data_IF_881275028960
#
_entry.id   IF_881275028960
#
_cell.length_a   1.000
_cell.length_b   1.000
_cell.length_c   1.000
_cell.angle_alpha   90.00
_cell.angle_beta   90.00
_cell.angle_gamma   90.00
#
_symmetry.space_group_name_H-M   'P 1'
#
loop_
_entity.id
_entity.type
_entity.pdbx_description
1 polymer ?
#
# COMPACT_ATOMS: atom_id res chain seq x y z
N UNK A 1 69.78 37.60 82.11
CA UNK A 1 67.75 37.77 82.75
C UNK A 1 67.34 37.28 81.08
N UNK A 2 66.20 36.93 81.20
CA UNK A 2 64.89 36.98 80.45
C UNK A 2 65.55 35.02 79.80
N UNK A 3 64.38 34.28 80.05
CA UNK A 3 64.39 33.29 79.26
C UNK A 3 63.13 33.83 78.26
N UNK A 4 63.14 33.41 77.19
CA UNK A 4 62.35 33.02 76.20
C UNK A 4 62.08 31.58 75.16
N UNK A 5 60.67 31.00 75.85
CA UNK A 5 60.52 29.44 75.17
C UNK A 5 59.96 30.15 73.26
N UNK A 6 60.51 29.49 72.58
CA UNK A 6 59.55 29.53 71.11
C UNK A 6 59.27 28.17 70.77
N UNK A 7 57.95 27.82 70.81
CA UNK A 7 57.66 26.97 70.00
C UNK A 7 57.43 26.67 68.34
N UNK A 8 58.19 25.34 67.93
CA UNK A 8 58.51 26.00 66.81
C UNK A 8 57.54 24.48 66.18
N UNK A 9 56.37 25.05 65.47
CA UNK A 9 55.79 24.11 64.32
C UNK A 9 56.23 23.02 63.48
N UNK A 10 56.36 21.61 63.69
CA UNK A 10 56.65 20.45 62.95
C UNK A 10 55.67 20.93 61.57
N UNK A 11 56.03 21.31 60.64
CA UNK A 11 55.52 21.07 59.46
C UNK A 11 55.90 19.57 58.84
N UNK A 12 54.37 19.00 59.00
CA UNK A 12 54.08 17.62 58.24
C UNK A 12 53.83 17.77 56.31
N UNK A 13 55.04 18.13 55.80
CA UNK A 13 54.90 17.64 54.67
C UNK A 13 54.42 16.86 53.38
N UNK A 14 52.84 16.78 53.87
CA UNK A 14 52.13 15.52 52.93
C UNK A 14 52.64 15.24 51.66
N UNK A 15 53.59 14.83 51.20
CA UNK A 15 53.10 14.28 49.10
C UNK A 15 52.55 13.79 49.00
N UNK A 16 51.32 14.69 47.86
CA UNK A 16 49.97 14.22 47.56
C UNK A 16 50.70 13.58 46.23
N UNK A 17 50.29 12.36 45.82
CA UNK A 17 50.56 11.33 44.89
C UNK A 17 49.65 11.62 44.26
N UNK A 18 49.35 12.10 43.22
CA UNK A 18 48.05 12.84 42.30
C UNK A 18 48.12 11.36 41.07
N UNK A 19 47.50 10.19 41.89
CA UNK A 19 47.61 8.86 41.04
C UNK A 19 46.40 9.81 39.80
N UNK A 20 46.88 9.73 38.44
CA UNK A 20 46.25 10.18 37.23
C UNK A 20 45.54 8.85 37.07
N UNK A 21 44.22 9.30 37.67
CA UNK A 21 43.10 8.93 36.61
C UNK A 21 42.97 9.17 35.08
N UNK A 22 43.12 8.10 34.21
CA UNK A 22 43.68 8.19 33.13
C UNK A 22 42.13 8.75 32.69
N UNK A 23 41.87 10.02 31.78
CA UNK A 23 40.39 10.07 31.14
C UNK A 23 39.39 9.27 31.16
N UNK A 24 38.51 9.29 31.53
CA UNK A 24 37.46 8.46 31.43
C UNK A 24 36.97 8.52 29.94
N UNK A 25 37.56 7.53 29.03
CA UNK A 25 36.84 7.51 27.76
C UNK A 25 35.28 7.27 28.01
N UNK A 26 34.34 8.34 28.18
CA UNK A 26 33.28 8.03 27.61
C UNK A 26 32.98 7.05 26.92
N UNK A 27 33.00 5.55 26.57
CA UNK A 27 32.30 5.33 25.84
C UNK A 27 31.43 5.93 25.43
N UNK A 28 31.33 5.98 23.70
CA UNK A 28 30.17 6.51 23.24
C UNK A 28 28.86 5.71 23.43
N UNK A 29 27.60 6.28 23.68
CA UNK A 29 26.49 5.10 24.31
C UNK A 29 26.34 4.22 22.84
N UNK A 30 25.94 3.35 23.05
CA UNK A 30 25.91 2.18 22.19
C UNK A 30 24.68 3.11 21.08
N UNK A 31 25.02 2.36 20.08
CA UNK A 31 23.86 2.37 18.77
C UNK A 31 22.45 2.18 19.24
N UNK A 32 21.29 2.63 19.25
CA UNK A 32 19.72 2.20 19.29
C UNK A 32 19.06 2.02 18.13
N UNK A 33 18.46 0.94 17.97
CA UNK A 33 17.37 0.96 17.04
C UNK A 33 15.69 1.43 17.78
N UNK A 34 14.91 1.68 17.59
CA UNK A 34 13.52 2.06 18.66
C UNK A 34 14.17 1.97 19.63
N UNK A 35 15.17 2.65 20.17
CA UNK A 35 15.50 3.29 21.49
C UNK A 35 16.13 1.34 22.08
N UNK A 36 16.26 0.70 21.30
CA UNK A 36 16.67 -0.72 21.57
C UNK A 36 17.93 -0.77 21.48
N UNK A 37 19.27 -1.28 21.99
CA UNK A 37 20.64 -1.14 22.46
C UNK A 37 21.10 -2.24 20.58
N UNK A 38 21.99 -1.76 19.71
CA UNK A 38 22.51 -3.07 18.92
C UNK A 38 23.09 -4.42 19.69
N UNK A 39 22.75 -5.50 18.88
CA UNK A 39 23.43 -6.42 18.93
C UNK A 39 24.64 -6.48 17.96
N UNK A 40 23.90 -6.04 16.69
CA UNK A 40 25.01 -5.89 15.63
C UNK A 40 25.56 -4.70 15.25
N UNK A 41 26.30 -3.67 14.81
CA UNK A 41 26.54 -2.93 13.92
C UNK A 41 27.55 -3.01 13.11
N UNK A 42 27.85 -2.17 11.88
CA UNK A 42 28.05 -1.97 10.63
C UNK A 42 28.20 -0.95 9.55
N UNK A 43 29.18 -1.28 8.53
CA UNK A 43 29.06 -0.52 7.50
C UNK A 43 29.24 -1.59 6.21
N UNK A 44 28.68 -1.45 5.12
CA UNK A 44 28.24 -2.16 4.24
C UNK A 44 27.50 -3.43 4.05
N UNK A 45 28.06 -4.51 3.86
CA UNK A 45 27.38 -5.82 4.43
C UNK A 45 27.37 -6.34 5.84
N UNK A 46 26.17 -6.64 6.36
CA UNK A 46 26.13 -6.83 8.00
C UNK A 46 25.34 -7.96 7.62
N UNK A 47 25.73 -9.13 8.26
CA UNK A 47 24.74 -10.06 8.51
C UNK A 47 24.07 -10.09 10.10
N UNK A 48 22.85 -10.27 10.73
CA UNK A 48 22.47 -10.90 12.04
C UNK A 48 22.95 -12.27 12.10
N UNK A 49 22.29 -13.30 12.84
CA UNK A 49 21.82 -14.47 13.35
C UNK A 49 20.47 -15.28 13.05
N UNK A 50 20.42 -16.47 13.65
CA UNK A 50 19.70 -17.50 13.17
C UNK A 50 18.35 -16.75 14.29
N UNK A 51 18.68 -16.23 15.39
CA UNK A 51 17.42 -15.75 16.01
C UNK A 51 17.33 -14.07 16.53
N UNK A 52 16.86 -13.45 17.34
CA UNK A 52 16.40 -12.18 17.93
C UNK A 52 17.90 -11.05 17.50
N UNK A 53 18.41 -10.44 16.60
CA UNK A 53 19.06 -9.41 16.79
C UNK A 53 18.22 -8.15 16.84
N UNK A 54 19.54 -6.96 17.30
CA UNK A 54 18.95 -5.34 16.86
C UNK A 54 20.23 -4.89 15.96
N UNK A 55 20.13 -4.73 14.54
CA UNK A 55 21.20 -4.31 13.61
C UNK A 55 20.95 -3.06 13.74
N UNK A 56 22.57 -2.06 13.48
CA UNK A 56 21.99 -0.79 13.47
C UNK A 56 23.51 -0.71 12.05
N UNK A 57 22.72 -0.40 11.32
CA UNK A 57 23.99 0.40 9.97
C UNK A 57 24.83 1.42 10.05
N UNK A 58 24.42 2.17 9.42
CA UNK A 58 25.60 3.83 9.42
C UNK A 58 24.94 4.78 8.56
N UNK A 59 25.49 6.17 8.40
CA UNK A 59 24.82 6.52 6.85
C UNK A 59 25.76 6.70 5.41
N UNK A 60 25.89 5.41 5.15
CA UNK A 60 26.34 4.95 3.80
C UNK A 60 25.64 3.80 3.33
N UNK A 61 25.07 3.95 2.50
CA UNK A 61 24.27 2.46 1.88
C UNK A 61 25.40 1.65 2.10
N UNK A 62 24.03 0.27 3.21
CA UNK A 62 24.32 -1.12 3.45
C UNK A 62 23.51 -2.31 2.74
N UNK A 63 23.93 -3.16 2.82
CA UNK A 63 23.09 -4.41 3.03
C UNK A 63 23.24 -5.11 4.17
N UNK A 64 22.21 -5.11 4.55
CA UNK A 64 21.78 -6.02 6.15
C UNK A 64 20.63 -6.96 5.97
N UNK A 65 20.81 -8.20 6.40
CA UNK A 65 20.36 -9.54 6.42
C UNK A 65 20.17 -9.98 8.04
N UNK A 66 18.66 -9.53 8.27
CA UNK A 66 18.48 -10.47 9.63
C UNK A 66 18.54 -12.02 9.92
N UNK A 67 18.18 -12.48 8.54
CA UNK A 67 18.53 -13.97 8.63
C UNK A 67 17.00 -14.85 9.05
N UNK A 68 17.05 -14.73 10.33
CA UNK A 68 15.92 -15.25 10.82
C UNK A 68 15.72 -14.79 12.12
N UNK A 69 14.54 -15.32 13.05
CA UNK A 69 14.09 -14.59 14.28
C UNK A 69 13.30 -13.50 13.81
N UNK A 70 13.23 -12.62 15.20
CA UNK A 70 12.01 -11.57 15.22
C UNK A 70 13.06 -10.01 15.33
N UNK A 71 13.62 -9.71 14.17
CA UNK A 71 14.80 -8.63 14.12
C UNK A 71 14.27 -7.75 14.35
N UNK A 72 15.28 -6.75 14.86
CA UNK A 72 14.85 -4.95 14.65
C UNK A 72 16.03 -4.19 13.86
N UNK A 73 16.21 -3.75 12.65
CA UNK A 73 16.66 -3.22 11.43
C UNK A 73 16.57 -2.07 11.74
N UNK A 74 17.69 -0.87 11.74
CA UNK A 74 17.89 0.26 10.87
C UNK A 74 19.09 0.76 10.25
N UNK A 75 18.92 0.91 8.57
CA UNK A 75 20.12 1.36 7.81
C UNK A 75 20.51 3.12 8.81
N UNK A 76 19.16 4.14 8.42
CA UNK A 76 20.22 4.69 8.96
C UNK A 76 19.83 6.29 8.03
N UNK A 77 20.80 5.74 7.05
CA UNK A 77 20.94 6.64 5.91
C UNK A 77 21.84 6.44 4.74
N UNK A 78 21.60 6.93 3.61
CA UNK A 78 22.05 6.40 2.60
C UNK A 78 21.27 5.66 1.84
N UNK A 79 21.66 4.52 0.84
CA UNK A 79 20.44 3.84 0.01
C UNK A 79 21.08 2.35 0.56
N UNK A 80 19.93 1.90 1.29
CA UNK A 80 19.86 0.75 1.87
C UNK A 80 19.70 -0.34 1.16
N UNK A 81 20.00 -2.20 1.93
CA UNK A 81 19.26 -3.02 1.57
C UNK A 81 18.69 -3.75 2.80
N UNK A 82 17.62 -3.81 3.42
CA UNK A 82 16.96 -4.55 4.25
C UNK A 82 16.07 -5.12 4.58
N UNK A 83 16.75 -6.92 4.68
CA UNK A 83 16.69 -8.10 4.60
C UNK A 83 15.84 -8.70 5.91
N UNK A 84 14.41 -8.97 6.20
CA UNK A 84 14.34 -9.31 7.93
C UNK A 84 14.79 -10.58 7.71
N UNK A 85 13.95 -11.51 6.92
CA UNK A 85 14.56 -12.54 6.57
C UNK A 85 12.97 -13.70 7.78
N UNK A 86 13.28 -14.72 7.91
CA UNK A 86 12.03 -15.13 8.76
C UNK A 86 11.88 -14.78 10.24
N UNK A 87 10.57 -14.30 10.19
CA UNK A 87 10.40 -13.52 11.63
C UNK A 87 9.18 -12.99 11.85
N UNK A 88 9.14 -12.18 12.53
CA UNK A 88 8.16 -10.63 12.38
C UNK A 88 9.17 -9.58 12.94
N UNK A 89 9.59 -8.83 12.05
CA UNK A 89 10.68 -8.04 11.94
C UNK A 89 9.88 -7.00 11.94
N UNK A 90 11.32 -5.72 12.13
CA UNK A 90 10.46 -3.96 12.37
C UNK A 90 12.01 -3.76 11.65
N UNK A 91 12.10 -3.16 10.32
CA UNK A 91 12.61 -2.45 9.74
C UNK A 91 12.43 -0.55 9.39
N UNK A 92 13.39 0.02 9.37
CA UNK A 92 13.33 1.51 9.71
C UNK A 92 14.82 1.22 8.03
N UNK A 93 14.01 2.14 6.90
CA UNK A 93 15.37 2.41 6.19
C UNK A 93 16.15 3.72 6.91
N UNK A 94 15.35 4.70 6.64
CA UNK A 94 15.75 5.97 7.34
C UNK A 94 15.71 7.83 6.24
N UNK A 95 17.06 7.56 5.56
CA UNK A 95 17.15 8.30 4.70
C UNK A 95 18.07 8.10 3.46
N UNK A 96 17.26 7.93 2.27
CA UNK A 96 17.94 7.63 1.17
C UNK A 96 16.57 6.72 0.51
N UNK A 97 17.35 6.23 -0.53
CA UNK A 97 16.54 5.04 -1.81
C UNK A 97 16.94 4.05 -0.77
N UNK A 98 15.67 3.34 -0.38
CA UNK A 98 16.05 2.24 0.35
C UNK A 98 15.40 0.88 -0.54
N UNK A 99 15.73 -0.32 -0.10
CA UNK A 99 15.06 -1.37 -0.66
C UNK A 99 15.10 -2.40 0.60
N UNK A 100 13.63 -2.54 0.64
CA UNK A 100 13.21 -2.99 1.80
C UNK A 100 12.00 -4.78 1.37
N UNK A 101 12.77 -5.96 2.28
CA UNK A 101 11.92 -6.76 2.45
C UNK A 101 11.85 -7.49 3.74
N UNK A 102 10.41 -7.79 4.17
CA UNK A 102 10.27 -8.25 5.60
C UNK A 102 11.11 -9.92 5.59
N UNK A 103 10.96 -10.63 4.71
CA UNK A 103 11.48 -11.82 4.78
C UNK A 103 11.93 -12.22 3.62
N UNK A 104 12.29 -13.55 2.87
CA UNK A 104 13.20 -13.94 1.81
C UNK A 104 13.46 -13.29 1.14
N UNK A 105 14.70 -12.48 0.58
CA UNK A 105 15.14 -11.91 -0.94
C UNK A 105 16.06 -12.87 -1.57
N UNK A 106 15.01 -13.25 -2.97
CA UNK A 106 16.48 -13.96 -3.65
C UNK A 106 16.90 -13.65 -5.26
N UNK A 107 17.41 -14.08 -5.96
CA UNK A 107 17.77 -13.68 -7.45
C UNK A 107 16.84 -14.89 -7.51
N UNK A 108 17.08 -16.12 -7.27
CA UNK A 108 16.13 -17.35 -8.08
C UNK A 108 15.51 -18.23 -7.01
N UNK A 109 14.88 -18.71 -7.45
CA UNK A 109 14.23 -20.13 -6.67
C UNK A 109 13.11 -19.95 -5.85
N UNK A 110 12.63 -20.82 -5.02
CA UNK A 110 11.28 -20.21 -4.11
C UNK A 110 11.63 -19.53 -2.82
N UNK A 111 10.84 -18.41 -2.70
CA UNK A 111 11.03 -17.49 -1.72
C UNK A 111 9.82 -18.01 -0.63
N UNK A 112 10.03 -18.35 0.37
CA UNK A 112 9.10 -18.93 1.56
C UNK A 112 9.38 -18.32 2.80
N UNK A 113 8.58 -17.10 3.40
CA UNK A 113 8.16 -16.79 4.46
C UNK A 113 6.94 -16.55 4.87
N UNK A 114 6.35 -15.61 5.15
CA UNK A 114 5.29 -15.23 6.24
C UNK A 114 6.19 -14.32 7.37
N UNK A 115 5.03 -13.22 8.05
CA UNK A 115 5.46 -12.64 9.05
C UNK A 115 4.49 -11.43 9.58
N UNK A 116 4.35 -10.85 10.58
CA UNK A 116 4.14 -9.71 10.15
C UNK A 116 4.94 -8.69 11.41
N UNK A 117 5.02 -7.98 9.71
CA UNK A 117 6.50 -7.01 9.42
C UNK A 117 6.02 -5.86 9.73
N UNK A 118 7.01 -4.75 10.56
CA UNK A 118 6.79 -3.22 10.68
C UNK A 118 7.75 -2.86 9.58
N UNK A 119 7.72 -2.30 8.34
CA UNK A 119 8.51 -1.67 7.50
C UNK A 119 8.13 -0.30 7.51
N UNK A 120 9.57 1.13 7.83
CA UNK A 120 9.37 2.07 7.24
C UNK A 120 10.14 2.61 6.39
N UNK A 121 9.92 3.27 5.19
CA UNK A 121 11.07 3.84 4.54
C UNK A 121 11.60 4.89 4.73
N UNK A 122 11.05 6.19 5.01
CA UNK A 122 11.27 7.47 5.21
C UNK A 122 11.81 8.02 4.99
N UNK A 123 12.81 9.00 4.49
CA UNK A 123 13.02 10.15 3.20
C UNK A 123 13.45 9.18 2.34
N UNK A 124 13.31 9.31 1.14
CA UNK A 124 13.42 8.55 -0.21
C UNK A 124 12.46 8.08 -0.85
N UNK A 125 12.47 7.85 -1.82
CA UNK A 125 11.86 6.94 -2.90
C UNK A 125 12.51 5.43 -2.73
N UNK A 126 11.00 4.93 -1.93
CA UNK A 126 11.37 3.43 -1.18
C UNK A 126 10.64 2.22 -2.00
N UNK A 127 11.46 1.21 -2.40
CA UNK A 127 10.95 -0.13 -2.84
C UNK A 127 10.66 -1.45 -1.42
N UNK A 128 9.56 -1.67 -1.43
CA UNK A 128 8.99 -2.25 0.15
C UNK A 128 7.90 -3.11 -0.19
N UNK A 129 8.24 -4.42 0.24
CA UNK A 129 7.63 -5.91 0.14
C UNK A 129 7.47 -6.22 1.41
N UNK A 130 5.87 -6.58 2.11
CA UNK A 130 6.27 -7.41 3.57
C UNK A 130 6.43 -8.66 3.72
N UNK A 131 6.40 -9.56 2.82
CA UNK A 131 7.13 -11.05 3.29
C UNK A 131 8.51 -10.77 1.75
N UNK A 132 7.90 -11.80 1.22
CA UNK A 132 8.91 -12.61 0.09
C UNK A 132 9.19 -12.02 -1.08
N UNK A 133 10.12 -11.99 -1.70
CA UNK A 133 10.46 -11.76 -3.25
C UNK A 133 11.56 -12.52 -3.81
N UNK A 134 11.43 -12.69 -4.53
CA UNK A 134 12.27 -13.09 -6.02
C UNK A 134 12.26 -12.64 -6.85
N UNK A 135 13.43 -12.91 -7.52
CA UNK A 135 13.86 -12.51 -8.89
C UNK A 135 13.47 -13.29 -10.03
N UNK A 136 13.37 -14.37 -9.60
CA UNK A 136 12.24 -15.56 -10.67
C UNK A 136 12.38 -17.10 -9.96
N UNK A 137 11.07 -17.44 -10.11
CA UNK A 137 10.47 -18.23 -8.98
C UNK A 137 9.23 -18.15 -8.41
N UNK A 138 8.93 -18.53 -7.23
CA UNK A 138 7.34 -18.35 -6.52
C UNK A 138 7.79 -17.67 -5.24
N UNK A 139 7.23 -16.67 -4.93
CA UNK A 139 7.74 -16.10 -3.82
C UNK A 139 5.98 -16.41 -3.17
N UNK A 140 6.02 -17.25 -1.48
CA UNK A 140 4.92 -17.38 -0.90
C UNK A 140 5.29 -16.86 0.51
N UNK A 141 4.41 -15.82 0.85
CA UNK A 141 4.67 -15.35 2.21
C UNK A 141 3.22 -14.74 2.18
N UNK A 142 2.94 -14.34 3.68
CA UNK A 142 1.45 -13.73 4.20
C UNK A 142 1.67 -13.31 5.74
N UNK A 143 0.95 -11.97 5.35
CA UNK A 143 1.38 -11.52 6.83
C UNK A 143 -0.11 -11.26 7.78
N UNK A 144 0.23 -9.82 8.60
CA UNK A 144 -0.57 -8.49 8.54
C UNK A 144 0.24 -7.47 8.91
N UNK A 145 0.94 -7.38 7.71
CA UNK A 145 2.47 -6.15 7.87
C UNK A 145 1.92 -4.92 7.80
N UNK A 146 2.33 -3.97 8.43
CA UNK A 146 2.38 -2.10 8.24
C UNK A 146 3.73 -1.79 7.95
N UNK A 147 3.13 -0.79 6.77
CA UNK A 147 4.28 -0.42 6.01
C UNK A 147 3.80 1.52 6.01
N UNK A 148 4.87 2.12 5.91
CA UNK A 148 4.97 3.16 6.39
C UNK A 148 6.16 3.88 5.13
N UNK A 149 5.25 4.37 3.74
CA UNK A 149 7.04 5.00 2.68
C UNK A 149 7.13 6.12 3.42
N UNK A 150 6.42 7.11 3.60
CA UNK A 150 7.31 8.50 4.66
C UNK A 150 7.50 9.59 3.72
N UNK A 151 8.50 9.69 2.69
CA UNK A 151 8.27 11.02 2.12
C UNK A 151 8.98 10.81 0.54
N UNK A 152 8.76 11.06 -0.65
CA UNK A 152 9.16 10.12 -1.79
C UNK A 152 8.08 9.76 -2.59
N UNK A 153 8.22 8.65 -3.75
CA UNK A 153 7.54 8.19 -4.39
C UNK A 153 7.72 6.75 -4.37
N UNK A 154 7.10 6.08 -3.60
CA UNK A 154 7.34 4.92 -3.14
C UNK A 154 6.49 3.66 -3.66
N UNK A 155 6.92 2.12 -3.77
CA UNK A 155 6.58 1.22 -4.50
C UNK A 155 6.40 0.13 -3.11
N UNK A 156 5.31 -0.19 -2.78
CA UNK A 156 4.49 -1.17 -1.91
C UNK A 156 3.69 -2.31 -2.39
N UNK A 157 4.33 -3.05 -1.58
CA UNK A 157 3.43 -4.44 -1.75
C UNK A 157 3.09 -4.69 -0.41
N UNK A 158 2.15 -5.59 0.37
CA UNK A 158 2.52 -5.60 1.04
C UNK A 158 2.23 -7.19 1.82
N UNK A 159 2.38 -7.97 0.80
CA UNK A 159 2.73 -9.58 0.63
C UNK A 159 4.14 -9.67 -0.02
N UNK A 160 3.84 -10.47 -1.09
CA UNK A 160 4.72 -11.20 -2.19
C UNK A 160 5.06 -10.84 -3.60
N UNK A 161 6.07 -10.67 -3.78
CA UNK A 161 6.18 -10.00 -5.15
C UNK A 161 7.49 -11.30 -5.93
N UNK A 162 7.16 -11.44 -7.11
CA UNK A 162 8.09 -11.93 -8.34
C UNK A 162 8.15 -11.19 -9.61
N UNK A 163 9.29 -10.43 -9.92
CA UNK A 163 10.01 -10.27 -10.98
C UNK A 163 9.78 -10.57 -12.47
N UNK A 164 10.02 -12.10 -12.40
CA UNK A 164 9.54 -12.48 -13.63
C UNK A 164 8.78 -13.90 -13.56
N UNK A 165 9.58 -15.46 -14.14
CA UNK A 165 8.07 -16.41 -14.50
C UNK A 165 8.31 -16.82 -13.07
N UNK A 166 7.02 -17.28 -12.33
CA UNK A 166 6.90 -17.61 -11.22
C UNK A 166 5.33 -16.75 -10.31
N UNK A 167 4.77 -17.49 -9.39
CA UNK A 167 3.78 -17.13 -8.80
C UNK A 167 3.94 -16.43 -7.68
N UNK A 168 2.92 -15.17 -7.52
CA UNK A 168 3.28 -14.90 -5.95
C UNK A 168 1.84 -15.15 -5.03
N UNK A 169 2.55 -15.69 -3.71
CA UNK A 169 1.00 -15.63 -3.16
C UNK A 169 1.30 -15.04 -1.47
N UNK A 170 0.13 -14.73 -1.10
CA UNK A 170 0.11 -13.67 0.35
C UNK A 170 -1.54 -13.19 0.25
N UNK A 171 -1.83 -12.79 1.66
CA UNK A 171 -3.37 -12.56 1.55
C UNK A 171 -3.80 -12.26 3.06
N UNK A 172 -2.36 -10.95 3.01
CA UNK A 172 -2.81 -10.22 4.35
C UNK A 172 -3.27 -9.86 4.63
N UNK A 173 -3.46 -9.01 6.15
CA UNK A 173 -4.46 -7.96 6.30
C UNK A 173 -3.76 -6.56 6.40
N UNK A 174 -3.15 -5.73 6.05
CA UNK A 174 -2.27 -5.11 5.84
C UNK A 174 -2.97 -3.59 5.86
N UNK A 175 -1.60 -2.84 6.49
CA UNK A 175 -2.27 -1.17 6.51
C UNK A 175 -0.71 -1.08 6.10
N UNK A 176 -1.16 0.20 5.05
CA UNK A 176 0.06 0.77 4.44
C UNK A 176 -0.20 2.40 4.10
N UNK A 177 0.53 3.04 4.79
CA UNK A 177 0.41 4.33 3.91
C UNK A 177 1.90 5.31 3.36
N UNK A 178 1.66 5.24 2.37
CA UNK A 178 2.30 6.12 1.19
C UNK A 178 2.82 7.07 1.95
N UNK A 179 2.06 8.56 2.47
CA UNK A 179 2.38 9.50 2.65
C UNK A 179 2.48 10.42 1.89
N UNK A 180 3.85 11.40 1.83
CA UNK A 180 3.99 12.44 1.27
C UNK A 180 4.27 12.12 -0.41
N UNK A 181 3.51 12.29 -1.68
CA UNK A 181 4.67 11.47 -2.89
C UNK A 181 3.95 11.31 -3.49
N UNK A 182 4.41 10.55 -4.96
CA UNK A 182 3.17 10.50 -5.74
C UNK A 182 3.34 8.73 -6.20
N UNK A 183 2.89 8.18 -5.13
CA UNK A 183 2.96 6.51 -4.73
C UNK A 183 2.17 5.62 -6.03
N UNK A 184 2.83 5.91 -6.74
CA UNK A 184 2.25 5.33 -8.71
C UNK A 184 1.48 3.72 -8.00
N UNK A 185 1.77 2.99 -7.07
CA UNK A 185 1.94 1.80 -7.09
C UNK A 185 1.95 1.44 -5.09
N UNK A 186 0.71 1.42 -4.44
CA UNK A 186 0.03 0.49 -3.23
C UNK A 186 -0.49 -0.11 -3.79
N UNK A 187 0.16 -2.09 -3.56
CA UNK A 187 -0.67 -3.08 -3.30
C UNK A 187 -0.88 -4.07 -2.03
N UNK A 188 -2.25 -4.07 -1.81
CA UNK A 188 -2.46 -4.57 -0.90
C UNK A 188 -1.63 -6.36 -0.02
N UNK A 189 -1.82 -6.80 -1.57
CA UNK A 189 -1.17 -8.17 -1.14
C UNK A 189 -0.20 -8.31 -2.43
N UNK A 190 -0.42 -8.90 -3.45
CA UNK A 190 1.05 -9.98 -4.37
C UNK A 190 0.49 -9.49 -5.43
N UNK A 191 2.06 -9.31 -5.75
CA UNK A 191 1.98 -8.88 -7.37
C UNK A 191 3.60 -10.45 -7.84
N UNK A 192 2.78 -10.39 -9.15
CA UNK A 192 3.05 -11.11 -9.96
C UNK A 192 3.89 -10.80 -11.57
N UNK A 193 4.99 -10.35 -11.91
CA UNK A 193 5.10 -9.90 -13.08
C UNK A 193 5.01 -10.91 -14.16
N UNK A 194 5.27 -11.83 -14.19
CA UNK A 194 5.61 -13.62 -15.01
C UNK A 194 4.70 -14.23 -14.95
N UNK A 195 3.78 -14.38 -14.01
CA UNK A 195 2.69 -15.77 -13.33
C UNK A 195 1.34 -15.28 -12.35
N UNK A 196 0.91 -15.87 -12.01
CA UNK A 196 -0.40 -15.38 -10.76
C UNK A 196 0.27 -15.25 -9.21
N UNK A 197 -0.96 -14.25 -9.51
CA UNK A 197 -0.95 -13.61 -7.73
C UNK A 197 -2.07 -13.81 -7.34
N UNK A 198 -1.77 -14.20 -6.27
CA UNK A 198 -3.09 -14.61 -5.33
C UNK A 198 -2.77 -13.70 -4.02
N UNK A 199 -3.87 -13.74 -3.21
CA UNK A 199 -4.83 -12.72 -2.15
C UNK A 199 -6.10 -12.21 -1.74
N UNK A 200 -6.38 -11.95 -1.22
CA UNK A 200 -8.09 -11.56 -0.79
C UNK A 200 -7.75 -11.17 0.73
N UNK A 201 -7.28 -10.16 1.20
CA UNK A 201 -7.00 -9.46 1.89
C UNK A 201 -8.21 -8.54 2.70
N UNK A 202 -8.14 -7.94 3.64
CA UNK A 202 -9.03 -6.91 4.06
C UNK A 202 -7.86 -5.68 4.23
N UNK A 203 -7.32 -5.01 3.47
CA UNK A 203 -6.19 -4.07 3.59
C UNK A 203 -6.67 -2.96 3.63
N UNK A 204 -5.88 -1.87 4.44
CA UNK A 204 -6.10 -0.29 4.97
C UNK A 204 -4.87 0.09 3.56
N UNK A 205 -5.26 0.94 2.62
CA UNK A 205 -4.42 1.27 1.97
C UNK A 205 -5.33 3.28 2.26
N UNK A 206 -4.06 3.55 2.63
CA UNK A 206 -3.76 5.34 2.45
C UNK A 206 -2.98 6.28 1.28
N UNK A 207 -3.38 6.31 0.51
CA UNK A 207 -1.74 7.55 -0.78
C UNK A 207 -1.53 8.65 0.65
N UNK A 208 -2.15 9.13 0.87
CA UNK A 208 -1.71 10.66 1.41
C UNK A 208 -1.54 12.05 0.69
N UNK A 209 -0.39 12.74 0.07
CA UNK A 209 -0.20 13.53 -0.39
C UNK A 209 0.39 13.36 -1.66
N UNK A 210 -0.49 13.21 -2.78
CA UNK A 210 0.57 13.23 -3.94
C UNK A 210 -0.59 12.71 -5.29
N UNK A 211 -0.08 12.42 -6.37
CA UNK A 211 -0.89 11.25 -7.23
C UNK A 211 -0.78 10.11 -7.02
N UNK A 212 -1.32 9.20 -6.68
CA UNK A 212 -1.50 7.74 -5.92
C UNK A 212 -1.95 6.67 -6.73
N UNK A 213 -1.30 5.61 -6.48
CA UNK A 213 -2.18 4.68 -7.22
C UNK A 213 -2.26 3.51 -6.34
N UNK A 214 -3.82 3.34 -6.13
CA UNK A 214 -3.87 2.10 -4.89
C UNK A 214 -4.88 0.96 -5.61
N UNK A 215 -4.01 0.11 -5.04
CA UNK A 215 -4.77 -1.50 -5.65
C UNK A 215 -5.07 -2.51 -3.94
N UNK A 216 -6.38 -2.97 -3.84
CA UNK A 216 -6.80 -3.18 -2.31
C UNK A 216 -5.98 -5.22 -2.34
N UNK A 217 -6.13 -5.86 -3.58
CA UNK A 217 -4.93 -7.24 -3.38
C UNK A 217 -4.31 -7.29 -4.60
N UNK A 218 -4.47 -7.69 -5.65
CA UNK A 218 -3.45 -8.61 -6.09
C UNK A 218 -2.88 -7.97 -7.60
N UNK A 219 -1.69 -8.04 -8.15
CA UNK A 219 -1.87 -7.31 -9.38
C UNK A 219 -0.77 -8.52 -10.34
N UNK A 220 -1.35 -8.57 -11.40
CA UNK A 220 -0.59 -9.05 -12.83
C UNK A 220 -0.62 -8.61 -13.89
N UNK A 221 0.65 -6.74 -13.85
CA UNK A 221 1.10 -6.27 -14.88
C UNK A 221 1.66 -6.73 -16.32
N UNK A 222 2.42 -7.68 -16.40
CA UNK A 222 2.46 -8.17 -17.45
C UNK A 222 2.14 -9.61 -17.84
N UNK A 223 1.38 -10.00 -17.34
CA UNK A 223 0.17 -11.57 -17.54
C UNK A 223 0.43 -12.63 -16.46
N UNK A 224 -0.85 -13.33 -16.69
CA UNK A 224 -0.96 -14.35 -15.60
C UNK A 224 -2.45 -13.89 -15.12
N UNK A 225 -2.79 -14.26 -13.94
CA UNK A 225 -4.09 -14.20 -13.67
C UNK A 225 -3.98 -13.33 -12.06
N UNK A 226 -4.47 -12.67 -11.63
CA UNK A 226 -4.48 -12.25 -10.51
C UNK A 226 -5.78 -12.25 -9.45
N UNK A 227 -6.11 -12.85 -8.40
CA UNK A 227 -7.19 -13.01 -7.59
C UNK A 227 -7.09 -12.78 -6.03
N UNK A 228 -8.15 -12.12 -5.71
CA UNK A 228 -8.45 -11.72 -4.31
C UNK A 228 -9.85 -10.74 -4.70
N UNK A 229 -10.52 -10.74 -3.18
CA UNK A 229 -11.69 -9.94 -3.11
C UNK A 229 -11.84 -9.23 -1.91
N UNK A 230 -11.02 -9.02 -1.55
CA UNK A 230 -10.36 -8.45 -0.38
C UNK A 230 -11.77 -7.67 0.78
N UNK A 231 -12.29 -7.09 1.78
CA UNK A 231 -13.15 -6.08 1.80
C UNK A 231 -12.04 -4.38 2.71
N UNK A 232 -12.19 -3.98 1.73
CA UNK A 232 -10.61 -3.09 1.27
C UNK A 232 -11.05 -1.77 1.81
N UNK A 233 -10.28 -0.89 2.38
CA UNK A 233 -10.82 0.69 2.83
C UNK A 233 -8.80 1.33 2.19
N UNK A 234 -9.34 1.78 0.76
CA UNK A 234 -8.91 2.53 -0.13
C UNK A 234 -8.84 4.04 -0.37
N UNK A 235 -7.70 4.81 0.55
CA UNK A 235 -8.39 6.37 0.86
C UNK A 235 -7.06 7.05 -0.53
N UNK A 236 -7.29 7.70 -1.26
CA UNK A 236 -6.45 8.52 -2.47
C UNK A 236 -5.53 9.38 -1.37
N UNK A 237 -6.20 10.52 -0.60
CA UNK A 237 -5.85 11.33 -0.19
C UNK A 237 -6.13 12.88 -0.75
N UNK A 238 -5.22 13.75 -0.88
CA UNK A 238 -4.49 14.52 -1.55
C UNK A 238 -3.79 14.25 -2.99
N UNK A 239 -4.91 14.61 -4.03
CA UNK A 239 -3.68 14.23 -5.25
C UNK A 239 -5.02 14.63 -6.68
N UNK A 240 -5.12 14.66 -7.23
CA UNK A 240 -5.70 15.06 -8.78
C UNK A 240 -5.64 13.46 -9.37
N UNK A 241 -4.16 13.12 -9.67
CA UNK A 241 -3.93 12.08 -10.59
C UNK A 241 -4.42 10.65 -9.65
N UNK A 242 -5.00 10.39 -8.95
CA UNK A 242 -5.37 9.29 -7.92
C UNK A 242 -5.60 8.01 -8.86
N UNK A 243 -5.52 6.95 -8.41
CA UNK A 243 -6.46 5.71 -9.57
C UNK A 243 -6.77 4.60 -8.18
N UNK A 244 -7.59 4.35 -8.36
CA UNK A 244 -7.95 3.06 -7.18
C UNK A 244 -8.82 1.88 -7.87
N UNK A 245 -8.48 0.80 -7.26
CA UNK A 245 -9.14 -0.76 -7.64
C UNK A 245 -9.21 -1.20 -6.38
N UNK A 246 -10.68 -1.69 -6.04
CA UNK A 246 -10.61 -2.19 -4.42
C UNK A 246 -10.38 -3.30 -4.79
N UNK A 247 -10.34 -4.47 -5.60
CA UNK A 247 -9.81 -6.31 -6.08
C UNK A 247 -8.46 -5.50 -6.22
N UNK A 248 -8.45 -6.50 -7.25
CA UNK A 248 -7.40 -7.03 -8.36
C UNK A 248 -7.19 -6.16 -9.56
N UNK A 249 -5.87 -6.59 -9.79
CA UNK A 249 -5.49 -5.94 -11.62
C UNK A 249 -4.68 -7.05 -11.81
N UNK A 250 -5.37 -7.11 -13.36
CA UNK A 250 -4.74 -8.59 -13.93
C UNK A 250 -4.75 -8.15 -15.57
N UNK A 251 -4.05 -8.50 -16.37
CA UNK A 251 -4.08 -8.54 -18.13
C UNK A 251 -4.21 -9.58 -18.31
N UNK A 252 -4.59 -10.84 -17.76
CA UNK A 252 -5.15 -12.02 -18.52
C UNK A 252 -6.95 -12.28 -17.76
N UNK A 253 -6.58 -12.03 -16.57
CA UNK A 253 -7.95 -11.90 -15.81
C UNK A 253 -7.54 -11.40 -14.00
N UNK A 254 -8.45 -10.49 -13.75
CA UNK A 254 -8.73 -10.26 -12.15
C UNK A 254 -9.88 -11.56 -11.87
N UNK A 255 -10.26 -12.02 -10.88
CA UNK A 255 -10.94 -13.03 -10.26
C UNK A 255 -11.09 -13.03 -8.81
N UNK A 256 -12.22 -12.64 -8.38
CA UNK A 256 -12.50 -12.93 -7.06
C UNK A 256 -14.31 -13.09 -6.83
N UNK A 257 -14.81 -13.25 -5.73
CA UNK A 257 -15.86 -13.06 -5.63
C UNK A 257 -16.13 -12.66 -4.32
N UNK A 258 -17.22 -11.17 -4.20
CA UNK A 258 -17.24 -10.52 -3.18
C UNK A 258 -16.33 -9.46 -3.05
N UNK A 259 -15.25 -9.00 -2.15
CA UNK A 259 -14.70 -7.33 -2.20
C UNK A 259 -16.30 -6.74 -1.46
N UNK A 260 -16.18 -5.88 -0.69
CA UNK A 260 -17.29 -4.84 -0.33
C UNK A 260 -16.69 -3.48 0.36
N UNK A 261 -15.76 -2.71 -1.03
CA UNK A 261 -15.14 -1.61 -0.86
C UNK A 261 -15.70 -0.39 -0.12
N UNK A 262 -14.43 0.02 0.53
CA UNK A 262 -14.57 1.62 0.43
C UNK A 262 -13.74 2.12 -0.05
N UNK A 263 -13.75 2.79 -0.87
CA UNK A 263 -13.17 3.64 -2.07
C UNK A 263 -13.78 4.95 -1.73
N UNK A 264 -12.38 5.62 -1.23
CA UNK A 264 -12.31 7.12 -0.85
C UNK A 264 -11.44 8.08 -1.90
N UNK A 265 -12.01 8.74 -2.93
CA UNK A 265 -10.61 9.32 -3.43
C UNK A 265 -9.93 10.79 -2.83
N UNK A 266 -10.40 10.81 -1.85
CA UNK A 266 -10.25 12.04 -1.37
C UNK A 266 -11.18 13.69 -1.67
N UNK A 267 -10.85 14.62 -0.93
CA UNK A 267 -11.67 15.79 -0.94
C UNK A 267 -11.27 16.38 -2.79
N UNK A 268 -10.27 16.43 -3.14
CA UNK A 268 -9.88 17.04 -4.78
C UNK A 268 -10.50 15.84 -5.85
N UNK A 269 -10.80 14.20 -5.31
CA UNK A 269 -11.08 13.39 -6.35
C UNK A 269 -9.55 12.64 -7.32
N UNK A 270 -10.10 12.43 -8.13
CA UNK A 270 -8.61 11.47 -8.93
C UNK A 270 -9.27 11.12 -10.18
N UNK A 271 -8.35 10.56 -11.07
CA UNK A 271 -9.08 10.23 -12.60
C UNK A 271 -10.03 8.67 -12.69
N UNK A 272 -10.03 7.89 -11.71
CA UNK A 272 -10.83 6.95 -11.68
C UNK A 272 -11.05 6.03 -10.49
N UNK A 273 -11.91 5.63 -10.06
CA UNK A 273 -12.28 4.34 -9.09
C UNK A 273 -12.87 3.32 -9.34
N UNK A 274 -12.63 1.62 -9.39
CA UNK A 274 -13.57 0.80 -9.54
C UNK A 274 -13.08 0.54 -8.10
N UNK A 275 -15.16 -0.48 -7.83
CA UNK A 275 -15.08 -0.91 -6.46
C UNK A 275 -14.17 -2.59 -6.80
N UNK A 276 -14.30 -3.62 -7.34
CA UNK A 276 -13.80 -4.59 -7.97
C UNK A 276 -12.90 -4.55 -8.61
N UNK A 277 -12.69 -5.17 -9.71
CA UNK A 277 -11.31 -5.52 -10.48
C UNK A 277 -11.31 -5.18 -11.49
N UNK A 278 -9.88 -5.09 -11.87
CA UNK A 278 -9.54 -3.93 -13.33
C UNK A 278 -8.97 -5.57 -14.62
N UNK A 279 -9.32 -4.76 -15.41
CA UNK A 279 -8.15 -5.59 -16.62
C UNK A 279 -8.06 -4.18 -17.11
N UNK A 280 -6.14 -4.73 -17.04
CA UNK A 280 -5.44 -3.69 -17.71
C UNK A 280 -4.78 -4.18 -19.23
N UNK A 281 -5.72 -4.85 -20.11
CA UNK A 281 -5.07 -4.94 -21.48
C UNK A 281 -6.52 -4.93 -22.01
N UNK A 282 -7.06 -3.88 -23.30
CA UNK A 282 -8.33 -4.09 -23.98
C UNK A 282 -8.52 -5.58 -24.30
N UNK A 283 -7.34 -5.98 -25.22
CA UNK A 283 -7.80 -7.13 -25.98
C UNK A 283 -8.04 -8.24 -25.04
N UNK A 284 -8.02 -8.60 -24.30
CA UNK A 284 -8.55 -9.49 -23.73
C UNK A 284 -8.43 -9.87 -22.04
N UNK A 285 -9.45 -10.62 -21.52
CA UNK A 285 -9.31 -10.98 -19.75
C UNK A 285 -10.85 -10.94 -19.43
N UNK A 286 -10.72 -11.49 -18.51
CA UNK A 286 -12.14 -11.93 -17.73
C UNK A 286 -11.56 -10.84 -16.42
N UNK A 287 -12.32 -10.11 -15.88
CA UNK A 287 -12.67 -9.44 -14.64
C UNK A 287 -13.82 -9.83 -14.07
N UNK A 288 -13.76 -10.77 -12.72
CA UNK A 288 -15.26 -11.44 -11.88
C UNK A 288 -15.26 -10.73 -10.73
N UNK A 289 -15.62 -9.95 -10.32
CA UNK A 289 -16.49 -9.12 -8.95
C UNK A 289 -17.48 -9.13 -8.96
N UNK A 290 -18.36 -8.95 -7.67
CA UNK A 290 -19.26 -8.41 -7.41
C UNK A 290 -19.97 -7.73 -5.95
N UNK A 291 -18.74 -7.44 -5.36
CA UNK A 291 -18.47 -6.52 -3.76
C UNK A 291 -19.62 -5.76 -3.79
N UNK A 292 -20.46 -5.15 -3.38
CA UNK A 292 -21.43 -4.17 -2.84
C UNK A 292 -20.51 -2.89 -2.04
N UNK A 293 -20.01 -2.28 -3.53
CA UNK A 293 -18.94 -1.05 -2.68
C UNK A 293 -19.45 0.18 -2.52
N UNK A 294 -18.59 0.68 -1.95
CA UNK A 294 -18.70 2.24 -1.62
C UNK A 294 -17.63 3.16 -2.12
N UNK A 295 -18.10 3.73 -2.78
CA UNK A 295 -17.46 4.80 -4.10
C UNK A 295 -17.71 6.32 -3.36
N UNK A 296 -16.79 7.18 -3.34
CA UNK A 296 -16.82 8.84 -2.75
C UNK A 296 -15.54 9.48 -3.31
N UNK A 297 -16.17 10.15 -4.41
CA UNK A 297 -15.62 10.91 -5.51
C UNK A 297 -15.30 12.29 -4.69
N UNK A 298 -14.59 13.14 -5.58
CA UNK A 298 -13.97 14.55 -4.66
C UNK A 298 -14.70 16.02 -5.50
N UNK A 299 -13.79 16.25 -5.97
CA UNK A 299 -14.20 17.88 -6.65
C UNK A 299 -13.78 18.14 -7.83
N UNK A 300 -12.81 16.95 -8.46
CA UNK A 300 -12.46 16.71 -9.75
C UNK A 300 -13.65 16.23 -10.56
N UNK A 301 -13.50 16.02 -11.98
CA UNK A 301 -14.59 15.38 -12.59
C UNK A 301 -13.82 13.68 -12.86
N UNK A 302 -14.29 13.07 -12.10
CA UNK A 302 -14.26 11.60 -11.42
C UNK A 302 -14.82 10.50 -13.03
N UNK A 303 -14.25 9.55 -12.38
CA UNK A 303 -14.83 8.27 -13.12
C UNK A 303 -14.71 7.36 -12.31
N UNK A 304 -16.29 6.88 -11.95
CA UNK A 304 -16.46 6.00 -10.61
C UNK A 304 -17.15 5.01 -11.39
N UNK A 305 -17.04 3.63 -10.91
CA UNK A 305 -17.54 2.32 -11.38
C UNK A 305 -17.90 1.44 -10.14
N UNK A 306 -18.79 1.06 -10.47
CA UNK A 306 -19.47 0.07 -8.74
C UNK A 306 -18.57 -0.97 -8.96
N UNK A 307 -18.76 -2.02 -10.37
CA UNK A 307 -18.16 -3.55 -10.26
C UNK A 307 -16.92 -3.12 -11.09
N UNK A 308 -16.58 -4.06 -11.91
CA UNK A 308 -15.03 -3.90 -12.65
C UNK A 308 -15.40 -3.20 -14.06
N UNK A 309 -13.99 -3.22 -14.66
CA UNK A 309 -13.78 -2.75 -15.73
C UNK A 309 -13.29 -4.01 -16.71
N UNK A 310 -14.02 -3.97 -17.44
CA UNK A 310 -13.76 -5.73 -18.48
C UNK A 310 -13.41 -5.63 -20.13
N UNK A 311 -12.85 -6.73 -20.44
CA UNK A 311 -12.65 -7.21 -21.41
C UNK A 311 -13.66 -7.84 -22.21
N UNK A 312 -14.21 -8.52 -21.58
CA UNK A 312 -14.73 -9.48 -21.82
C UNK A 312 -16.63 -9.34 -21.32
N UNK A 313 -17.55 -8.56 -21.52
CA UNK A 313 -18.66 -8.36 -21.35
C UNK A 313 -19.56 -9.46 -21.43
N UNK A 314 -19.44 -11.17 -22.27
CA UNK A 314 -20.12 -11.97 -21.72
C UNK A 314 -20.13 -12.57 -20.33
N UNK A 315 -19.12 -12.21 -19.85
CA UNK A 315 -18.60 -13.14 -18.58
C UNK A 315 -18.67 -11.85 -17.43
N UNK A 316 -19.54 -11.17 -17.40
CA UNK A 316 -20.11 -10.43 -15.54
C UNK A 316 -20.56 -10.84 -15.06
N UNK A 317 -20.68 -10.46 -13.71
CA UNK A 317 -21.04 -10.61 -12.65
C UNK A 317 -20.94 -8.80 -11.61
N UNK A 318 -22.23 -8.75 -11.19
CA UNK A 318 -22.58 -7.30 -10.24
C UNK A 318 -23.27 -7.37 -8.61
N UNK A 319 -22.52 -6.01 -8.37
CA UNK A 319 -22.90 -6.27 -6.84
C UNK A 319 -24.17 -4.87 -6.77
N UNK A 320 -24.60 -4.77 -5.15
CA UNK A 320 -25.75 -3.92 -5.46
C UNK A 320 -25.11 -2.11 -4.47
N UNK A 321 -24.23 -1.31 -5.75
CA UNK A 321 -23.40 -0.44 -4.81
C UNK A 321 -23.86 0.69 -4.68
N UNK A 322 -23.24 2.08 -4.18
CA UNK A 322 -23.27 3.38 -3.98
C UNK A 322 -22.39 4.13 -3.88
N UNK A 323 -22.68 5.06 -5.08
CA UNK A 323 -21.46 5.59 -5.25
C UNK A 323 -22.38 7.15 -5.31
N UNK A 324 -21.03 8.17 -4.63
CA UNK A 324 -21.45 9.58 -4.51
C UNK A 324 -20.05 10.24 -5.45
N UNK A 325 -20.88 11.24 -6.57
CA UNK A 325 -19.41 11.43 -7.11
C UNK A 325 -19.10 13.10 -7.07
N UNK A 326 -19.87 13.33 -5.40
CA UNK A 326 -18.93 14.66 -5.11
C UNK A 326 -18.90 15.92 -5.86
N UNK A 327 -18.63 16.07 -6.54
CA UNK A 327 -18.53 17.52 -7.47
C UNK A 327 -17.23 17.45 -8.53
N UNK A 328 -17.74 18.17 -9.37
CA UNK A 328 -17.12 17.74 -11.01
C UNK A 328 -18.20 17.09 -11.90
N UNK A 329 -17.82 17.39 -13.29
CA UNK A 329 -18.97 16.43 -14.18
C UNK A 329 -18.27 15.19 -14.37
N UNK A 330 -19.09 14.75 -13.23
CA UNK A 330 -18.54 12.55 -13.04
C UNK A 330 -19.43 12.00 -14.27
N UNK A 331 -18.52 10.95 -14.34
CA UNK A 331 -18.77 9.46 -15.63
C UNK A 331 -19.22 8.58 -14.23
N UNK A 332 -20.71 8.05 -13.90
CA UNK A 332 -21.12 7.22 -12.99
C UNK A 332 -21.03 5.88 -13.65
N UNK A 333 -20.99 5.04 -13.58
CA UNK A 333 -21.46 3.38 -13.54
C UNK A 333 -21.60 2.86 -12.44
N UNK A 334 -22.96 2.44 -12.61
CA UNK A 334 -23.29 1.67 -10.91
C UNK A 334 -22.42 0.16 -11.19
N UNK A 335 -23.25 -0.58 -12.49
CA UNK A 335 -22.11 -1.67 -12.54
C UNK A 335 -21.01 -1.89 -13.37
N UNK A 336 -20.52 -2.61 -14.13
CA UNK A 336 -19.32 -3.33 -15.09
C UNK A 336 -19.25 -2.16 -16.21
N UNK A 337 -18.38 -1.21 -16.53
CA UNK A 337 -18.12 -0.80 -17.57
C UNK A 337 -16.83 -2.01 -17.91
N UNK A 338 -16.93 -0.77 -19.74
CA UNK A 338 -15.74 -1.09 -20.72
C UNK A 338 -14.42 -0.98 -19.99
N UNK A 339 -13.25 -1.48 -20.69
CA UNK A 339 -12.32 -0.89 -20.90
C UNK A 339 -12.18 0.22 -20.55
N UNK A 340 -12.50 0.90 -22.07
CA UNK A 340 -12.63 2.34 -22.19
C UNK A 340 -13.19 3.14 -21.36
N UNK A 341 -13.91 2.78 -20.32
CA UNK A 341 -14.96 3.48 -19.35
C UNK A 341 -15.78 4.68 -19.82
N UNK A 342 -16.52 4.53 -21.37
CA UNK A 342 -16.80 4.88 -21.65
C UNK A 342 -18.41 4.49 -22.23
N UNK A 343 -19.16 3.46 -21.42
CA UNK A 343 -20.16 2.41 -21.68
C UNK A 343 -19.83 1.15 -21.07
N UNK A 344 -21.26 1.15 -20.09
CA UNK A 344 -22.03 -0.10 -19.32
C UNK A 344 -21.31 -1.61 -20.10
N UNK A 345 -21.20 -2.12 -19.46
CA UNK A 345 -20.78 -3.95 -20.12
C UNK A 345 -21.34 -4.84 -19.43
N UNK A 346 -21.76 -5.96 -19.66
CA UNK A 346 -22.32 -6.38 -20.01
C UNK A 346 -24.06 -6.57 -19.58
N UNK A 347 -24.62 -7.69 -19.12
CA UNK A 347 -25.92 -7.88 -18.71
C UNK A 347 -26.43 -8.62 -17.25
N UNK A 348 -25.38 -8.53 -16.28
CA UNK A 348 -25.18 -8.80 -15.03
C UNK A 348 -25.50 -7.01 -14.47
N UNK A 349 -26.48 -6.94 -13.09
CA UNK A 349 -26.81 -6.08 -12.58
C UNK A 349 -27.08 -6.11 -11.25
N UNK A 350 -26.55 -5.34 -10.29
CA UNK A 350 -27.07 -4.56 -9.06
C UNK A 350 -28.18 -3.74 -8.83
N UNK A 351 -28.46 -3.51 -7.62
CA UNK A 351 -29.40 -2.15 -7.54
C UNK A 351 -28.51 -1.31 -6.67
N UNK A 352 -27.90 -0.39 -7.65
CA UNK A 352 -27.27 1.12 -7.36
C UNK A 352 -27.72 2.43 -6.56
N UNK A 353 -27.58 2.63 -5.84
CA UNK A 353 -28.01 4.62 -5.27
C UNK A 353 -26.81 4.74 -5.81
N UNK A 354 -27.29 5.81 -7.16
CA UNK A 354 -25.95 6.62 -7.91
C UNK A 354 -26.37 7.62 -7.53
N UNK A 355 -25.11 8.70 -7.21
CA UNK A 355 -25.26 10.21 -7.03
C UNK A 355 -24.70 11.05 -7.76
N UNK A 356 -24.75 12.20 -8.65
CA UNK A 356 -23.77 12.84 -9.27
C UNK A 356 -23.40 14.15 -8.40
N UNK A 357 -24.50 14.24 -7.75
CA UNK A 357 -24.10 16.36 -6.71
C UNK A 357 -23.71 16.75 -7.23
N UNK A 358 -23.04 17.54 -7.62
CA UNK A 358 -22.39 19.03 -8.24
C UNK A 358 -22.38 18.89 -9.31
N UNK A 359 -22.40 19.35 -10.82
CA UNK A 359 -21.74 19.55 -11.76
C UNK A 359 -22.60 18.90 -12.59
N UNK A 360 -21.82 18.96 -14.61
CA UNK A 360 -23.10 18.44 -15.40
C UNK A 360 -22.78 16.58 -15.26
N UNK A 361 -23.06 15.81 -14.53
CA UNK A 361 -23.26 14.80 -14.25
C UNK A 361 -23.76 13.80 -15.05
N UNK A 362 -23.07 12.85 -15.94
CA UNK A 362 -23.41 11.43 -16.60
C UNK A 362 -23.44 10.14 -15.96
N UNK A 363 -24.84 9.51 -15.44
CA UNK A 363 -24.59 8.45 -14.64
C UNK A 363 -25.55 7.54 -15.27
N UNK A 364 -24.69 6.49 -15.72
CA UNK A 364 -25.03 4.95 -16.34
C UNK A 364 -25.62 3.96 -15.35
N UNK A 365 -27.08 3.42 -14.60
CA UNK A 365 -27.26 2.68 -13.93
C UNK A 365 -26.55 0.89 -14.13
N UNK A 366 -26.34 0.44 -15.72
CA UNK A 366 -27.07 -0.76 -16.04
C UNK A 366 -28.15 -1.60 -15.49
N UNK A 367 -28.12 -2.92 -15.81
CA UNK A 367 -28.83 -3.56 -15.57
C UNK A 367 -29.59 -4.23 -14.02
N UNK A 368 -30.21 -3.29 -13.22
CA UNK A 368 -31.16 -3.67 -11.97
C UNK A 368 -32.68 -2.30 -12.13
N UNK A 369 -32.79 -2.56 -10.80
CA UNK A 369 -33.50 -1.49 -10.46
C UNK A 369 -32.97 -0.18 -9.60
N UNK A 370 -32.84 0.52 -9.81
CA UNK A 370 -31.93 1.43 -9.48
C UNK A 370 -32.34 2.82 -9.01
N UNK A 371 -31.70 3.43 -7.69
CA UNK A 371 -31.62 4.80 -7.74
C UNK A 371 -30.46 5.60 -8.27
N UNK A 372 -31.31 7.00 -9.31
CA UNK A 372 -30.16 7.97 -9.61
C UNK A 372 -30.66 9.36 -9.07
N UNK A 373 -29.75 10.05 -8.55
CA UNK A 373 -29.70 11.57 -7.81
C UNK A 373 -28.78 12.24 -8.85
N UNK A 374 -29.04 13.57 -9.93
CA UNK A 374 -28.13 13.83 -10.62
C UNK A 374 -27.82 14.91 -9.50
N UNK A 375 -28.52 15.65 -8.85
CA UNK A 375 -27.84 16.63 -7.96
C UNK A 375 -28.57 18.15 -8.49
N UNK A 376 -27.28 18.89 -9.20
CA UNK A 376 -27.42 19.92 -8.74
C UNK A 376 -26.58 20.63 -10.54
N UNK A 377 -27.46 21.35 -11.47
CA UNK A 377 -26.85 21.52 -12.58
C UNK A 377 -27.65 21.09 -13.58
N UNK A 378 -26.93 20.57 -14.65
CA UNK A 378 -27.54 19.75 -15.74
C UNK A 378 -26.80 18.26 -16.27
N UNK A 379 -27.85 17.59 -15.75
CA UNK A 379 -27.59 15.73 -15.24
C UNK A 379 -28.23 14.93 -16.50
N UNK A 380 -27.09 13.96 -16.98
CA UNK A 380 -27.87 12.70 -17.63
C UNK A 380 -28.21 11.70 -17.26
N UNK A 381 -29.06 11.03 -16.94
CA UNK A 381 -29.53 9.98 -16.29
C UNK A 381 -29.69 8.49 -16.94
N UNK A 382 -29.43 7.62 -17.15
CA UNK A 382 -29.40 6.48 -18.04
C UNK A 382 -29.77 5.04 -17.20
N UNK A 383 -31.03 4.86 -17.00
CA UNK A 383 -31.72 3.39 -16.41
C UNK A 383 -31.20 2.21 -16.77
N UNK A 384 -30.40 2.21 -17.96
CA UNK A 384 -30.67 1.38 -18.89
C UNK A 384 -31.29 0.11 -19.19
N UNK A 385 -30.76 -0.88 -18.34
CA UNK A 385 -31.38 -2.22 -18.72
C UNK A 385 -32.54 -2.21 -17.61
N UNK A 386 -32.67 -1.86 -16.50
CA UNK A 386 -33.86 -1.91 -15.28
C UNK A 386 -35.28 -1.55 -15.59
N UNK A 387 -36.21 -2.16 -15.26
CA UNK A 387 -37.64 -2.15 -15.58
C UNK A 387 -38.05 -1.12 -14.04
N UNK A 388 -37.69 -0.73 -13.45
CA UNK A 388 -38.64 0.16 -12.42
C UNK A 388 -36.99 0.98 -11.55
N UNK A 389 -36.73 1.66 -12.54
CA UNK A 389 -35.65 2.83 -11.72
C UNK A 389 -36.24 3.46 -11.80
N UNK A 390 -35.29 4.73 -10.40
CA UNK A 390 -35.83 5.87 -10.15
C UNK A 390 -34.54 6.89 -10.42
N UNK A 391 -34.84 7.95 -11.24
CA UNK A 391 -34.32 8.86 -11.38
C UNK A 391 -34.74 10.53 -10.52
N UNK A 392 -34.06 11.22 -9.93
CA UNK A 392 -34.33 12.52 -9.33
C UNK A 392 -33.30 13.52 -9.72
N UNK A 393 -34.15 14.79 -9.81
CA UNK A 393 -33.20 16.07 -10.10
C UNK A 393 -32.04 15.39 -11.43
N UNK A 394 -32.77 14.67 -12.35
CA UNK A 394 -32.62 14.94 -13.46
C UNK A 394 -32.48 15.68 -14.54
N UNK A 395 -32.03 16.74 -15.57
CA UNK A 395 -32.39 17.28 -16.65
C UNK A 395 -33.00 16.28 -18.10
N UNK A 396 -32.04 15.54 -18.18
CA UNK A 396 -31.80 14.33 -19.49
C UNK A 396 -32.14 13.10 -18.52
N UNK A 397 -33.38 12.34 -18.84
CA UNK A 397 -33.16 11.27 -18.65
C UNK A 397 -33.64 10.40 -19.87
N UNK A 398 -33.34 8.85 -19.56
CA UNK A 398 -33.45 7.82 -20.13
C UNK A 398 -33.71 6.75 -19.67
N UNK A 399 -34.39 5.64 -20.23
CA UNK A 399 -34.85 4.17 -19.61
C UNK A 399 -35.33 4.16 -18.88
N UNK A 400 -35.60 5.23 -17.94
CA UNK A 400 -36.57 5.61 -16.46
C UNK A 400 -38.25 5.23 -16.87
N UNK A 401 -38.90 4.35 -16.25
CA UNK A 401 -40.21 4.23 -16.51
C UNK A 401 -41.08 5.19 -16.03
#
# INVERSE_FOLDING_TARGET
MRRSTIITVGIVTATLITLGMPPGHATAAAPTCFGIPATVTGTGTINGTPGIDVIVGSAAGDIINGLGGNDIICGLGGNDTLIGGLGNDRLDGGAGNDIMRGDIALAGGNALGGGNDELRGGDGDDDMVGDSYTASGNAEGGGNDQMDGGAGADFMIGDSFTEAAGNARGGGTDLMYGRDGDDEHITGDSVAFGGDAQGGGNDLLDGGNGDDGLLGDSATPFGGTATGAGSDILRAGLGTGDSIVGDSEGIVAAIGSGGNDLVDMGTDGGVFALGDHNIGDPTGGQARGAGNDRIIGGSADDILIGDSSVGDASVTVAGDDSIDGGGGNDLIFGDNSNFDGDATAGTAGGRDNLRGQAGDDSIFAGPANDFLDGGANTDTCDGEAGTADVAVNCETVANVP
#
